data_IF_087105558695
#
_entry.id   IF_087105558695
#
_cell.length_a   1.000
_cell.length_b   1.000
_cell.length_c   1.000
_cell.angle_alpha   90.00
_cell.angle_beta   90.00
_cell.angle_gamma   90.00
#
_symmetry.space_group_name_H-M   'P 1'
#
loop_
_entity.id
_entity.type
_entity.pdbx_description
1 polymer ?
#
# COMPACT_ATOMS: atom_id res chain seq x y z
N UNK A 1 -14.25 -3.30 39.97
CA UNK A 1 -13.48 -3.18 39.20
C UNK A 1 -14.65 -2.54 37.98
N UNK A 2 -14.29 -1.36 37.86
CA UNK A 2 -15.75 -0.87 36.83
C UNK A 2 -15.60 -1.19 35.56
N UNK A 3 -16.17 -1.79 34.73
CA UNK A 3 -16.71 -2.01 33.81
C UNK A 3 -17.22 -1.28 32.60
N UNK A 4 -16.10 0.50 33.03
CA UNK A 4 -16.75 1.54 32.37
C UNK A 4 -15.45 1.87 31.30
N UNK A 5 -14.43 1.34 31.33
CA UNK A 5 -13.28 2.05 30.46
C UNK A 5 -13.47 1.12 29.07
N UNK A 6 -14.33 0.40 28.67
CA UNK A 6 -14.24 -1.22 27.79
C UNK A 6 -14.82 -0.39 25.89
N UNK A 7 -15.97 1.08 26.68
CA UNK A 7 -16.68 1.46 25.69
C UNK A 7 -16.61 3.18 25.23
N UNK A 8 -14.76 3.30 25.37
CA UNK A 8 -14.98 4.54 25.00
C UNK A 8 -13.72 4.17 23.98
N UNK A 9 -13.72 3.01 23.50
CA UNK A 9 -12.64 3.06 21.97
C UNK A 9 -13.17 2.43 20.76
N UNK A 10 -14.80 1.94 21.15
CA UNK A 10 -15.27 1.12 19.74
C UNK A 10 -14.67 2.35 18.60
N UNK A 11 -14.17 1.43 16.95
CA UNK A 11 -14.21 2.44 16.00
C UNK A 11 -15.40 2.95 15.29
N UNK A 12 -15.21 4.49 15.14
CA UNK A 12 -16.63 4.86 14.38
C UNK A 12 -17.07 4.71 12.71
N UNK A 13 -17.77 4.86 12.13
CA UNK A 13 -18.39 4.85 10.89
C UNK A 13 -17.08 5.13 10.12
N UNK A 14 -16.83 5.70 9.05
CA UNK A 14 -16.21 6.73 8.31
C UNK A 14 -16.02 6.67 6.98
N UNK A 15 -16.24 7.48 5.98
CA UNK A 15 -16.04 7.60 4.45
C UNK A 15 -15.04 9.04 4.26
N UNK A 16 -14.60 8.55 3.12
CA UNK A 16 -13.72 9.62 2.86
C UNK A 16 -13.42 9.77 1.20
N UNK A 17 -13.27 10.66 0.59
CA UNK A 17 -12.95 10.65 -1.15
C UNK A 17 -11.65 11.42 -1.59
N UNK A 18 -10.66 11.37 -2.46
CA UNK A 18 -9.93 12.00 -2.71
C UNK A 18 -9.71 12.13 -3.96
N UNK A 19 -9.20 13.07 -5.19
CA UNK A 19 -8.79 13.11 -6.26
C UNK A 19 -7.51 13.76 -6.68
N UNK A 20 -6.46 13.68 -7.55
CA UNK A 20 -6.01 14.41 -8.45
C UNK A 20 -6.05 14.55 -9.59
N UNK A 21 -5.78 15.75 -10.02
CA UNK A 21 -5.80 15.45 -11.63
C UNK A 21 -4.63 16.66 -12.30
N UNK A 22 -3.49 16.65 -12.46
CA UNK A 22 -2.51 17.89 -12.70
C UNK A 22 -2.02 17.84 -13.48
N UNK A 23 -2.50 18.27 -14.54
CA UNK A 23 -1.84 18.49 -16.11
C UNK A 23 -0.54 18.05 -16.10
N UNK A 24 0.10 19.71 -14.96
CA UNK A 24 1.78 19.46 -15.39
C UNK A 24 2.80 18.41 -14.58
N UNK A 25 2.13 17.63 -13.80
CA UNK A 25 2.84 16.49 -12.94
C UNK A 25 2.59 15.50 -13.74
N UNK A 26 1.25 15.31 -14.80
CA UNK A 26 0.56 14.23 -15.00
C UNK A 26 0.07 12.99 -14.02
N UNK A 27 0.02 13.58 -12.95
CA UNK A 27 -0.43 12.97 -11.62
C UNK A 27 -2.24 12.89 -11.46
N UNK A 28 -2.65 11.98 -12.27
CA UNK A 28 -4.14 10.93 -12.48
C UNK A 28 -4.15 9.81 -11.32
N UNK A 29 -4.96 10.27 -10.08
CA UNK A 29 -5.77 9.53 -8.97
C UNK A 29 -6.52 9.74 -8.56
N UNK A 30 -7.59 8.56 -8.22
CA UNK A 30 -8.67 8.76 -7.10
C UNK A 30 -8.65 7.85 -5.89
N UNK A 31 -9.29 8.26 -5.22
CA UNK A 31 -9.42 6.75 -3.71
C UNK A 31 -10.46 7.05 -3.16
N UNK A 32 -11.45 6.16 -2.93
CA UNK A 32 -12.90 6.18 -1.89
C UNK A 32 -12.46 4.85 -1.09
N UNK A 33 -12.87 5.66 0.10
CA UNK A 33 -12.97 4.00 1.29
C UNK A 33 -14.39 4.77 2.35
N UNK A 34 -14.92 3.16 2.93
CA UNK A 34 -15.77 3.75 4.09
C UNK A 34 -15.73 2.66 4.75
N UNK A 35 -15.66 2.77 6.06
CA UNK A 35 -15.75 1.54 7.00
C UNK A 35 -17.08 1.48 7.56
N UNK A 36 -17.55 0.92 8.52
CA UNK A 36 -18.92 0.64 8.81
C UNK A 36 -18.29 0.93 10.43
N UNK A 37 -17.40 0.89 10.85
CA UNK A 37 -17.12 1.03 12.50
C UNK A 37 -16.90 -0.35 13.51
N UNK A 38 -17.15 -1.09 12.71
CA UNK A 38 -17.36 -2.87 12.86
C UNK A 38 -15.95 -3.66 12.23
N UNK A 39 -15.32 -3.29 12.25
CA UNK A 39 -14.04 -3.76 10.99
C UNK A 39 -14.38 -3.98 9.82
N UNK A 40 -14.99 -3.62 9.17
CA UNK A 40 -15.73 -3.98 7.69
C UNK A 40 -14.79 -2.71 6.78
N UNK A 41 -14.04 -2.70 6.29
CA UNK A 41 -13.80 -1.92 5.12
C UNK A 41 -14.50 -1.96 3.88
N UNK A 42 -14.40 -1.02 2.96
CA UNK A 42 -14.37 -1.14 1.30
C UNK A 42 -13.92 0.28 0.67
N UNK A 43 -13.13 -0.65 -0.22
CA UNK A 43 -12.61 1.03 -0.74
C UNK A 43 -12.66 0.36 -2.51
N UNK A 44 -12.18 1.77 -3.09
CA UNK A 44 -11.13 1.83 -4.31
C UNK A 44 -10.18 2.58 -4.52
N UNK A 45 -8.97 2.42 -5.27
CA UNK A 45 -8.24 3.43 -5.70
C UNK A 45 -7.92 3.16 -7.20
N UNK A 46 -7.52 4.88 -8.06
CA UNK A 46 -6.82 4.37 -9.36
C UNK A 46 -6.00 5.09 -9.49
N UNK A 47 -4.88 4.51 -10.38
CA UNK A 47 -3.71 5.64 -10.82
C UNK A 47 -3.34 5.24 -12.43
N UNK A 48 -3.19 6.50 -12.85
CA UNK A 48 -2.40 6.26 -14.10
C UNK A 48 -1.29 6.14 -13.93
N UNK A 49 -0.57 5.06 -14.97
CA UNK A 49 0.48 4.18 -14.08
C UNK A 49 1.85 4.98 -15.36
N UNK A 50 2.80 4.39 -14.89
CA UNK A 50 4.01 4.75 -15.75
C UNK A 50 4.20 4.35 -17.45
N UNK A 51 3.34 3.25 -17.92
CA UNK A 51 2.87 2.94 -19.32
C UNK A 51 1.40 3.44 -20.10
N UNK A 52 1.09 4.28 -19.31
CA UNK A 52 -0.04 4.36 -19.45
C UNK A 52 -1.99 3.76 -18.96
N UNK A 53 -1.78 2.46 -18.78
CA UNK A 53 -2.53 2.51 -18.10
C UNK A 53 -3.04 2.90 -17.02
N UNK A 54 -4.60 2.63 -16.59
CA UNK A 54 -4.78 2.87 -15.32
C UNK A 54 -5.00 1.59 -14.32
N UNK A 55 -4.33 1.66 -13.37
CA UNK A 55 -4.80 0.46 -12.23
C UNK A 55 -5.61 0.97 -11.76
N UNK A 56 -6.89 -0.21 -11.08
CA UNK A 56 -8.21 0.40 -10.56
C UNK A 56 -7.56 -0.71 -9.70
N UNK A 57 -7.86 -0.67 -7.74
CA UNK A 57 -8.17 -1.51 -7.44
C UNK A 57 -9.20 -1.40 -6.65
N UNK A 58 -10.31 -2.67 -6.48
CA UNK A 58 -11.22 -2.82 -5.81
C UNK A 58 -10.94 -3.56 -4.36
N UNK A 59 -11.31 -3.11 -3.18
CA UNK A 59 -10.78 -3.77 -1.85
C UNK A 59 -11.60 -3.92 -0.92
N UNK A 60 -11.83 -5.01 -0.16
CA UNK A 60 -12.50 -5.08 1.02
C UNK A 60 -11.35 -5.41 2.18
N UNK A 61 -11.97 -5.14 3.60
CA UNK A 61 -11.14 -5.81 4.85
C UNK A 61 -12.14 -6.48 5.56
N UNK A 62 -12.58 -7.29 6.82
CA UNK A 62 -12.72 -7.09 7.08
C UNK A 62 -11.99 -8.60 8.44
N UNK A 63 -12.69 -8.91 9.61
CA UNK A 63 -12.15 -9.90 10.48
C UNK A 63 -12.10 -11.25 10.02
N UNK A 64 -12.50 -11.40 9.36
CA UNK A 64 -13.17 -13.23 9.00
C UNK A 64 -11.66 -13.75 7.70
N UNK A 65 -11.84 -12.67 7.07
CA UNK A 65 -11.14 -13.10 5.42
C UNK A 65 -9.64 -11.70 5.32
N UNK A 66 -9.45 -11.10 6.73
CA UNK A 66 -8.81 -9.87 6.06
C UNK A 66 -8.90 -9.05 4.72
N UNK A 67 -7.41 -8.65 4.73
CA UNK A 67 -7.77 -7.67 3.46
C UNK A 67 -7.68 -8.78 1.97
N UNK A 68 -8.39 -8.18 1.45
CA UNK A 68 -8.90 -8.68 -0.26
C UNK A 68 -8.90 -7.45 -0.83
N UNK A 69 -8.07 -7.67 -2.17
CA UNK A 69 -7.70 -6.77 -3.65
C UNK A 69 -8.05 -7.54 -4.79
N UNK A 70 -9.11 -6.58 -5.57
CA UNK A 70 -9.43 -7.33 -7.18
C UNK A 70 -8.32 -6.24 -7.71
N UNK A 71 -7.40 -6.60 -8.71
CA UNK A 71 -6.77 -5.38 -9.19
C UNK A 71 -7.05 -5.78 -10.95
N UNK A 72 -7.51 -4.57 -11.00
CA UNK A 72 -7.75 -4.48 -12.96
C UNK A 72 -6.72 -3.53 -13.85
N UNK A 73 -6.11 -4.03 -14.24
CA UNK A 73 -5.08 -3.10 -15.21
C UNK A 73 -6.07 -2.65 -16.62
N UNK A 74 -6.34 -1.41 -16.79
CA UNK A 74 -7.20 -0.53 -18.09
C UNK A 74 -5.71 -0.24 -19.02
N UNK A 75 -5.88 -1.14 -20.09
CA UNK A 75 -5.10 -0.29 -21.08
C UNK A 75 -5.14 0.74 -21.61
N UNK A 76 -4.53 1.81 -21.91
CA UNK A 76 -4.83 3.31 -22.26
C UNK A 76 -4.24 3.43 -23.45
N UNK A 77 -4.40 4.52 -24.13
CA UNK A 77 -3.97 4.72 -25.46
C UNK A 77 -2.00 4.12 -25.76
N UNK A 78 -1.46 3.35 -25.44
CA UNK A 78 -0.43 2.81 -25.32
C UNK A 78 0.89 3.67 -25.75
N UNK A 79 1.05 4.31 -24.23
CA UNK A 79 2.65 5.31 -24.40
C UNK A 79 3.19 3.60 -24.41
N UNK A 80 4.74 3.75 -24.88
CA UNK A 80 5.48 2.48 -25.04
C UNK A 80 6.34 3.75 -23.90
N UNK A 81 6.60 3.21 -22.39
CA UNK A 81 7.52 4.26 -21.77
C UNK A 81 8.86 3.20 -22.29
N UNK A 82 9.64 4.77 -23.02
CA UNK A 82 10.44 4.63 -23.37
C UNK A 82 11.81 4.64 -21.62
N UNK A 83 11.11 4.05 -20.89
CA UNK A 83 12.21 3.66 -19.67
C UNK A 83 13.22 2.78 -19.83
N UNK A 84 14.13 3.47 -19.90
CA UNK A 84 15.62 3.24 -19.84
C UNK A 84 15.94 2.60 -18.45
N UNK A 85 16.19 1.73 -18.06
CA UNK A 85 16.00 1.88 -16.35
C UNK A 85 18.17 2.05 -16.47
N UNK A 86 18.27 3.21 -15.68
CA UNK A 86 19.76 3.84 -15.59
C UNK A 86 20.76 2.36 -15.22
N UNK A 87 21.53 2.05 -15.97
CA UNK A 87 22.56 1.22 -15.75
C UNK A 87 23.03 1.78 -14.45
N UNK A 88 23.03 0.83 -13.09
CA UNK A 88 23.56 1.23 -12.32
C UNK A 88 25.43 0.77 -12.15
N UNK A 89 25.98 1.65 -12.36
CA UNK A 89 27.49 1.39 -11.85
C UNK A 89 27.12 1.27 -10.44
N UNK A 90 27.62 -0.32 -9.76
CA UNK A 90 28.15 -0.79 -8.55
C UNK A 90 29.14 0.26 -7.93
N UNK A 91 28.98 1.10 -7.35
CA UNK A 91 29.76 2.11 -6.48
C UNK A 91 29.87 2.04 -5.47
N UNK A 92 30.03 0.79 -4.56
CA UNK A 92 30.24 0.07 -3.27
C UNK A 92 31.35 -0.92 -3.73
N UNK A 93 32.29 -1.09 -2.88
CA UNK A 93 33.42 -1.84 -2.34
C UNK A 93 32.47 -2.90 -1.80
N UNK A 94 32.90 -4.39 -2.50
CA UNK A 94 32.11 -5.32 -1.36
C UNK A 94 32.90 -5.09 -0.29
N UNK A 95 32.34 -5.15 0.90
CA UNK A 95 32.58 -5.27 2.15
C UNK A 95 32.53 -6.85 2.70
N UNK A 96 33.95 -7.18 3.28
CA UNK A 96 34.15 -8.56 3.35
C UNK A 96 32.94 -8.77 5.04
N UNK A 97 32.32 -9.95 4.45
CA UNK A 97 31.39 -10.60 5.51
C UNK A 97 32.00 -10.93 6.96
N UNK A 98 31.68 -9.83 7.93
CA UNK A 98 32.45 -10.46 9.17
C UNK A 98 31.56 -11.64 9.67
N UNK A 99 31.92 -12.73 9.73
CA UNK A 99 30.75 -13.79 10.57
C UNK A 99 31.40 -13.32 11.87
N UNK A 100 30.03 -13.40 12.53
CA UNK A 100 29.44 -12.91 14.21
C UNK A 100 29.39 -14.88 14.86
N UNK A 101 30.41 -14.52 15.63
CA UNK A 101 30.75 -15.76 16.49
C UNK A 101 29.24 -15.92 17.57
N UNK A 102 28.44 -17.05 17.24
CA UNK A 102 27.28 -16.92 18.41
C UNK A 102 28.14 -16.96 19.73
N UNK A 103 27.36 -16.39 20.73
CA UNK A 103 27.75 -15.66 22.28
C UNK A 103 27.67 -17.75 22.72
N UNK A 104 28.17 -17.61 23.33
CA UNK A 104 28.69 -19.17 24.23
C UNK A 104 27.80 -19.10 25.70
N UNK A 105 26.89 -19.27 25.39
CA UNK A 105 26.05 -19.11 26.98
C UNK A 105 26.38 -20.19 28.14
N UNK A 106 26.65 -19.47 29.73
CA UNK A 106 27.28 -20.57 30.69
C UNK A 106 26.38 -20.48 31.46
N UNK A 107 25.66 -21.73 31.47
CA UNK A 107 24.49 -22.47 32.60
C UNK A 107 24.89 -21.81 33.79
N UNK A 108 24.19 -21.16 35.21
CA UNK A 108 24.16 -21.53 36.25
C UNK A 108 23.36 -22.67 37.20
#
# INVERSE_FOLDING_TARGET
>A
YNAHDQYAHAPAPYSFEYGVHDPHTHDVKSQHEVSDGHGNVKGSYSLLEADGSTRVVEYTADDHNGFNAEVKKIEGPGYKASYSAPAYKAAYPAYPATAYAAPVYKPY
#
